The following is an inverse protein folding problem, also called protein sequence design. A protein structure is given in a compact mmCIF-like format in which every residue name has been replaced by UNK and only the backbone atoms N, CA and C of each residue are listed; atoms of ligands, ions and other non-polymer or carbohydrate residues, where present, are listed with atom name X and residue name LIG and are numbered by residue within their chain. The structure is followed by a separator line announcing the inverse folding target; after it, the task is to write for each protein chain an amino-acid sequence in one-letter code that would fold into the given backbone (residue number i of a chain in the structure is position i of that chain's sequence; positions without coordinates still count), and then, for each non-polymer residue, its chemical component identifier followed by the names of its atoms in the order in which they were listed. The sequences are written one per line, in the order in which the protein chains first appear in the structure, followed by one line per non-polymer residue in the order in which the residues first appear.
data_IF_837705628302
#
_entry.id   IF_837705628302
#
_cell.length_a   1.000
_cell.length_b   1.000
_cell.length_c   1.000
_cell.angle_alpha   90.00
_cell.angle_beta   90.00
_cell.angle_gamma   90.00
#
_symmetry.space_group_name_H-M   'P 1'
#
loop_
_entity.id
_entity.type
_entity.pdbx_description
1 polymer ?
#
# COMPACT_ATOMS: atom_id res chain seq x y z
N UNK A 1 34.30 -19.25 49.64
CA UNK A 1 34.74 -18.24 49.62
C UNK A 1 34.46 -16.97 49.28
N UNK A 2 33.37 -16.05 49.86
CA UNK A 2 33.07 -14.88 49.47
C UNK A 2 33.94 -13.68 49.04
N UNK A 3 33.91 -12.91 48.51
CA UNK A 3 34.37 -11.57 48.52
C UNK A 3 33.79 -11.16 46.50
N UNK A 4 33.62 -9.45 46.32
CA UNK A 4 32.96 -9.01 47.03
C UNK A 4 32.74 -7.25 45.74
N UNK A 5 31.70 -7.00 46.05
CA UNK A 5 31.53 -5.76 45.05
C UNK A 5 31.79 -4.80 45.84
N UNK A 6 32.12 -3.94 44.73
CA UNK A 6 32.34 -2.13 44.88
C UNK A 6 31.42 -1.11 44.53
N UNK A 7 30.71 -1.10 45.33
CA UNK A 7 29.66 0.65 45.47
C UNK A 7 30.04 1.46 45.61
N UNK A 8 30.06 2.53 44.36
CA UNK A 8 30.51 4.08 44.53
C UNK A 8 29.74 4.77 44.49
N UNK A 9 28.76 5.79 45.11
CA UNK A 9 28.16 6.56 45.11
C UNK A 9 28.30 7.93 44.48
N UNK A 10 27.24 8.79 43.93
CA UNK A 10 27.07 10.29 43.49
C UNK A 10 27.74 11.20 44.06
N UNK A 11 27.84 12.51 43.54
CA UNK A 11 26.86 13.47 44.10
C UNK A 11 26.65 14.30 43.26
N UNK A 12 25.44 14.68 43.31
CA UNK A 12 24.84 15.96 42.64
C UNK A 12 25.24 17.24 42.36
N UNK A 13 24.59 18.41 41.17
CA UNK A 13 24.98 19.71 41.03
C UNK A 13 25.65 20.64 41.63
N UNK A 14 25.60 21.65 40.82
CA UNK A 14 24.83 22.68 40.78
C UNK A 14 24.02 23.54 39.72
N UNK A 15 23.19 24.24 40.32
CA UNK A 15 22.26 24.99 39.12
C UNK A 15 23.07 26.83 38.95
N UNK A 16 22.64 27.31 38.16
CA UNK A 16 23.56 28.27 38.19
C UNK A 16 22.52 29.47 36.60
N UNK A 17 21.59 30.16 37.59
CA UNK A 17 20.79 30.71 36.70
C UNK A 17 21.45 32.31 36.68
N UNK A 18 20.95 33.25 35.19
CA UNK A 18 21.23 34.54 34.78
C UNK A 18 20.16 34.71 33.83
N UNK A 19 19.36 35.74 33.75
CA UNK A 19 19.09 37.05 33.76
C UNK A 19 19.58 37.68 32.36
N UNK A 20 18.65 38.10 31.20
CA UNK A 20 17.39 38.93 31.52
C UNK A 20 18.10 40.06 31.18
N UNK A 21 17.21 40.34 29.40
CA UNK A 21 17.25 42.11 29.13
C UNK A 21 16.15 42.20 27.62
N UNK A 22 15.54 42.92 27.65
CA UNK A 22 14.57 43.05 26.50
C UNK A 22 15.20 43.78 25.62
N UNK A 23 14.53 43.73 24.60
CA UNK A 23 14.56 44.75 23.30
C UNK A 23 13.46 44.25 22.32
N UNK A 24 12.60 45.25 22.50
CA UNK A 24 10.90 45.53 21.39
C UNK A 24 12.22 45.91 20.08
N UNK A 25 11.28 45.59 18.82
CA UNK A 25 11.47 45.96 17.65
C UNK A 25 10.78 45.37 17.10
N UNK A 26 9.31 46.30 16.64
CA UNK A 26 8.67 46.44 15.75
C UNK A 26 9.51 46.70 14.17
N UNK A 27 9.36 45.90 13.32
CA UNK A 27 9.19 46.15 11.79
C UNK A 27 9.01 45.22 10.50
N UNK A 28 7.72 45.40 9.77
CA UNK A 28 7.05 44.78 8.42
C UNK A 28 7.88 43.85 7.87
N UNK A 29 7.48 43.20 7.94
CA UNK A 29 7.64 41.72 6.92
C UNK A 29 6.56 41.60 5.89
N UNK A 30 7.05 42.39 4.84
CA UNK A 30 6.38 42.54 3.43
C UNK A 30 6.66 40.95 2.78
N UNK A 31 5.38 40.03 3.03
CA UNK A 31 5.38 39.08 2.22
C UNK A 31 5.07 39.23 0.27
N UNK A 32 6.36 38.95 -0.32
CA UNK A 32 6.35 39.38 -1.68
C UNK A 32 5.33 37.93 -2.47
N UNK A 33 4.34 38.21 -2.97
CA UNK A 33 3.68 37.43 -3.54
C UNK A 33 4.42 37.35 -4.87
N UNK A 34 5.08 36.45 -5.15
CA UNK A 34 5.34 35.35 -6.18
C UNK A 34 6.08 33.98 -5.67
N UNK A 35 4.92 32.96 -5.45
CA UNK A 35 5.28 31.62 -6.11
C UNK A 35 4.52 31.37 -6.54
N UNK A 36 5.12 31.14 -7.89
CA UNK A 36 4.49 30.53 -9.17
C UNK A 36 3.76 29.23 -8.78
N UNK A 37 2.34 28.97 -9.75
CA UNK A 37 2.10 27.86 -9.57
C UNK A 37 2.71 26.69 -10.06
N UNK A 38 3.18 25.65 -9.04
CA UNK A 38 3.32 24.40 -9.36
C UNK A 38 2.50 23.85 -10.50
N UNK A 39 2.88 23.88 -11.92
CA UNK A 39 2.78 23.34 -12.55
C UNK A 39 2.24 21.90 -12.54
N UNK A 40 1.20 21.76 -12.45
CA UNK A 40 0.56 19.95 -12.15
C UNK A 40 1.28 19.39 -13.28
N UNK A 41 1.98 18.65 -12.66
CA UNK A 41 2.45 17.05 -12.99
C UNK A 41 1.18 16.21 -12.00
N UNK A 42 0.07 16.25 -12.96
CA UNK A 42 -0.73 14.85 -12.57
C UNK A 42 0.31 13.73 -12.63
N UNK A 43 0.32 13.47 -11.32
CA UNK A 43 0.70 11.84 -10.93
C UNK A 43 -0.71 11.32 -11.02
N UNK A 44 -1.34 10.42 -12.15
CA UNK A 44 -2.57 9.83 -11.85
C UNK A 44 -2.80 9.23 -10.28
N UNK A 45 -3.43 9.70 -9.80
CA UNK A 45 -4.01 9.31 -8.01
C UNK A 45 -4.50 8.15 -8.24
N UNK A 46 -3.53 7.21 -8.39
CA UNK A 46 -3.68 5.57 -8.42
C UNK A 46 -4.32 5.42 -7.34
N UNK A 47 -4.35 5.98 -6.33
CA UNK A 47 -4.85 6.18 -5.25
C UNK A 47 -5.33 7.05 -4.84
N UNK A 48 -6.73 7.67 -3.93
CA UNK A 48 -7.10 8.75 -3.68
C UNK A 48 -6.47 8.86 -1.76
N UNK A 49 -5.18 10.03 -2.22
CA UNK A 49 -5.26 9.66 -0.52
C UNK A 49 -5.51 10.07 0.58
N UNK A 50 -6.58 10.72 0.77
CA UNK A 50 -7.85 11.00 1.31
C UNK A 50 -8.50 9.72 2.33
N UNK A 51 -8.24 8.43 1.93
CA UNK A 51 -8.77 7.49 2.85
C UNK A 51 -7.44 6.07 2.99
N UNK A 52 -6.74 6.41 4.04
CA UNK A 52 -6.00 5.34 3.59
C UNK A 52 -6.16 3.84 4.41
N UNK A 53 -8.12 4.07 4.55
CA UNK A 53 -8.36 2.74 5.38
C UNK A 53 -8.41 1.83 4.00
N UNK A 54 -8.44 0.38 3.86
CA UNK A 54 -9.37 -0.26 3.75
C UNK A 54 -10.31 -1.06 3.61
N UNK A 55 -11.49 -0.83 3.34
CA UNK A 55 -12.97 -1.21 2.98
C UNK A 55 -13.15 -2.71 3.67
N UNK A 56 -13.53 -3.59 3.85
CA UNK A 56 -13.72 -5.22 4.40
C UNK A 56 -13.89 -5.61 2.70
N UNK A 57 -14.58 -5.20 1.84
CA UNK A 57 -15.08 -5.35 0.43
C UNK A 57 -13.84 -5.31 -0.07
N UNK A 58 -13.19 -4.31 0.07
CA UNK A 58 -11.34 -3.95 -1.04
C UNK A 58 -10.65 -5.08 -0.18
N UNK A 59 -10.27 -5.62 1.14
CA UNK A 59 -10.19 -6.29 2.03
C UNK A 59 -10.50 -8.12 1.36
N UNK A 60 -11.74 -8.57 0.87
CA UNK A 60 -12.06 -9.55 0.50
C UNK A 60 -11.63 -9.66 -1.14
N UNK A 61 -11.98 -8.22 -1.88
CA UNK A 61 -11.22 -8.53 -2.82
C UNK A 61 -9.67 -8.64 -3.57
N UNK A 62 -9.08 -8.23 -2.27
CA UNK A 62 -7.45 -8.34 -2.13
C UNK A 62 -6.97 -10.15 -2.09
N UNK A 63 -7.84 -10.62 -1.28
CA UNK A 63 -7.27 -11.60 -0.89
C UNK A 63 -8.21 -13.13 -2.37
N UNK A 64 -9.20 -12.77 -2.27
CA UNK A 64 -9.38 -13.12 -3.71
C UNK A 64 -9.01 -13.02 -5.08
N UNK A 65 -8.36 -11.72 -5.63
CA UNK A 65 -7.29 -11.23 -6.66
C UNK A 65 -5.87 -12.10 -6.03
N UNK A 66 -5.73 -11.96 -5.46
CA UNK A 66 -4.16 -12.70 -4.57
C UNK A 66 -3.84 -13.98 -5.44
N UNK A 67 -4.91 -14.49 -5.64
CA UNK A 67 -4.68 -16.15 -6.15
C UNK A 67 -4.30 -16.06 -7.94
N UNK A 68 -4.21 -14.89 -8.42
CA UNK A 68 -3.55 -14.26 -9.56
C UNK A 68 -2.07 -14.11 -9.69
N UNK A 69 -1.41 -14.32 -8.20
CA UNK A 69 -0.05 -14.12 -8.09
C UNK A 69 0.51 -15.42 -7.64
N UNK A 70 -0.06 -16.21 -7.01
CA UNK A 70 0.75 -17.69 -7.03
C UNK A 70 1.29 -17.91 -8.14
N UNK A 71 2.57 -18.97 -7.98
CA UNK A 71 3.13 -19.40 -9.00
C UNK A 71 3.02 -20.79 -9.75
N UNK A 72 1.23 -20.70 -9.70
CA UNK A 72 0.64 -21.94 -10.26
C UNK A 72 -0.06 -21.37 -11.45
N UNK A 73 -0.20 -22.47 -12.32
CA UNK A 73 -1.27 -22.28 -13.06
C UNK A 73 -2.62 -21.59 -13.29
N UNK A 74 -3.12 -20.39 -13.17
CA UNK A 74 -4.03 -19.92 -12.97
C UNK A 74 -5.40 -20.58 -14.21
N UNK A 75 -6.13 -21.70 -13.44
CA UNK A 75 -6.92 -22.22 -14.53
C UNK A 75 -8.60 -21.58 -15.03
N UNK A 76 -9.33 -22.11 -15.89
CA UNK A 76 -10.65 -22.02 -15.76
C UNK A 76 -11.83 -21.36 -14.57
N UNK A 77 -11.44 -22.77 -14.00
CA UNK A 77 -12.00 -22.84 -12.34
C UNK A 77 -11.94 -21.63 -11.43
N UNK A 78 -10.32 -21.30 -11.56
CA UNK A 78 -10.36 -20.41 -10.65
C UNK A 78 -10.61 -19.19 -10.72
N UNK A 79 -10.31 -18.72 -12.56
CA UNK A 79 -11.14 -17.22 -12.84
C UNK A 79 -12.81 -17.87 -12.68
N UNK A 80 -13.24 -18.16 -12.46
CA UNK A 80 -14.54 -18.29 -12.30
C UNK A 80 -15.48 -18.47 -10.67
N UNK A 81 -14.25 -18.77 -10.29
CA UNK A 81 -14.17 -18.91 -8.53
C UNK A 81 -14.24 -16.82 -8.20
N UNK A 82 -13.34 -16.66 -8.04
CA UNK A 82 -12.92 -14.99 -8.22
C UNK A 82 -13.82 -14.13 -8.74
N UNK A 83 -14.56 -14.58 -10.09
CA UNK A 83 -15.72 -13.58 -10.47
C UNK A 83 -16.67 -13.72 -9.97
N UNK A 84 -16.81 -15.02 -9.70
CA UNK A 84 -18.12 -15.36 -8.40
C UNK A 84 -17.89 -14.08 -7.14
N UNK A 85 -16.89 -14.18 -6.24
CA UNK A 85 -16.55 -13.79 -5.02
C UNK A 85 -16.70 -12.42 -5.45
N UNK A 86 -15.94 -11.83 -6.39
CA UNK A 86 -15.83 -10.33 -6.51
C UNK A 86 -17.08 -9.93 -7.03
N UNK A 87 -18.44 -10.17 -7.53
CA UNK A 87 -19.55 -10.30 -8.09
C UNK A 87 -20.20 -9.76 -6.87
N UNK A 88 -19.83 -10.04 -5.34
CA UNK A 88 -21.00 -10.31 -4.51
C UNK A 88 -20.45 -8.94 -3.81
N UNK A 89 -19.48 -8.87 -3.96
CA UNK A 89 -18.78 -7.72 -3.42
C UNK A 89 -19.05 -6.04 -3.80
N UNK A 90 -19.41 -6.27 -4.86
CA UNK A 90 -20.32 -5.19 -6.17
C UNK A 90 -19.64 -3.97 -5.93
N UNK A 91 -17.76 -4.17 -6.29
CA UNK A 91 -17.30 -3.03 -6.40
C UNK A 91 -16.94 -2.60 -7.69
N UNK A 92 -16.60 -1.61 -8.12
CA UNK A 92 -16.42 -0.88 -9.54
C UNK A 92 -15.26 -1.54 -10.07
N UNK A 93 -14.98 -1.94 -11.33
CA UNK A 93 -13.63 -1.91 -12.42
C UNK A 93 -12.73 -1.24 -12.06
N UNK A 94 -12.72 0.17 -11.91
CA UNK A 94 -11.37 1.34 -11.52
C UNK A 94 -11.29 0.55 -10.04
N UNK A 95 -11.92 0.06 -9.21
CA UNK A 95 -11.44 0.10 -8.15
C UNK A 95 -10.77 -1.39 -7.79
N UNK A 96 -11.08 -2.25 -8.34
CA UNK A 96 -10.36 -3.73 -8.35
C UNK A 96 -8.95 -3.53 -9.57
N UNK A 97 -9.12 -2.30 -10.47
CA UNK A 97 -7.87 -2.02 -11.14
C UNK A 97 -7.34 -1.77 -10.74
N UNK A 98 -7.72 -0.95 -9.44
CA UNK A 98 -6.49 -0.28 -8.63
C UNK A 98 -6.08 -1.35 -7.52
N UNK A 99 -6.65 -1.50 -6.85
CA UNK A 99 -6.45 -3.05 -6.11
C UNK A 99 -5.27 -4.26 -6.63
N UNK A 100 -5.58 -4.25 -7.79
CA UNK A 100 -4.66 -4.98 -8.56
C UNK A 100 -3.15 -4.63 -8.64
N UNK A 101 -3.43 -3.31 -9.44
CA UNK A 101 -2.29 -2.19 -9.64
C UNK A 101 -1.04 -1.55 -8.46
N UNK A 102 -2.03 -1.54 -7.38
CA UNK A 102 -1.56 -0.43 -6.38
C UNK A 102 -1.46 -1.25 -4.89
N UNK A 103 -2.09 -1.92 -4.17
CA UNK A 103 -1.70 -2.88 -3.20
C UNK A 103 -1.64 -4.27 -3.47
N UNK A 104 -1.85 -4.96 -3.86
CA UNK A 104 -1.51 -6.49 -4.64
C UNK A 104 -0.10 -6.35 -5.07
N UNK A 105 0.14 -5.83 -6.39
CA UNK A 105 1.07 -5.72 -7.02
C UNK A 105 2.53 -5.72 -6.49
N UNK A 106 2.57 -4.43 -5.95
CA UNK A 106 3.85 -3.83 -5.41
C UNK A 106 4.12 -4.56 -4.07
N UNK A 107 3.00 -5.75 -3.35
CA UNK A 107 3.35 -6.93 -2.23
C UNK A 107 3.82 -8.02 -2.96
N UNK A 108 3.03 -8.96 -3.83
CA UNK A 108 2.93 -9.68 -4.12
C UNK A 108 3.99 -10.58 -5.61
N UNK A 109 4.85 -9.17 -6.08
CA UNK A 109 5.41 -9.22 -7.45
C UNK A 109 6.33 -10.22 -7.08
N UNK A 110 7.20 -10.02 -6.06
CA UNK A 110 8.35 -11.20 -5.70
C UNK A 110 7.94 -12.57 -5.84
N UNK A 111 6.53 -13.01 -5.90
CA UNK A 111 6.34 -14.52 -5.85
C UNK A 111 6.43 -14.89 -7.66
N UNK A 112 5.97 -13.76 -8.08
CA UNK A 112 6.32 -13.95 -9.61
C UNK A 112 7.69 -14.35 -10.26
N UNK A 113 8.30 -14.07 -9.16
CA UNK A 113 10.15 -13.37 -9.92
C UNK A 113 10.69 -15.21 -8.98
N UNK A 114 10.73 -15.12 -7.82
CA UNK A 114 11.14 -16.45 -7.20
C UNK A 114 10.22 -17.43 -6.41
N UNK A 115 9.58 -18.31 -7.12
CA UNK A 115 8.87 -19.08 -6.70
C UNK A 115 9.03 -19.37 -5.16
N UNK A 116 7.95 -19.22 -3.88
CA UNK A 116 8.65 -19.88 -2.73
C UNK A 116 7.85 -21.61 -2.78
N UNK A 117 7.57 -22.42 -3.91
CA UNK A 117 7.45 -23.68 -3.27
C UNK A 117 5.71 -23.49 -4.03
N UNK A 118 5.13 -24.52 -3.83
CA UNK A 118 3.22 -25.20 -3.98
C UNK A 118 2.77 -24.22 -2.96
N UNK A 119 2.44 -23.25 -3.13
CA UNK A 119 1.30 -22.45 -2.11
C UNK A 119 -0.08 -22.37 -2.73
N UNK A 120 -1.07 -23.05 -2.00
CA UNK A 120 -2.27 -22.70 -2.62
C UNK A 120 -2.94 -21.62 -2.13
N UNK A 121 -2.19 -20.74 -1.24
CA UNK A 121 -3.04 -19.33 -0.65
C UNK A 121 -1.84 -18.62 -0.16
N UNK A 122 -2.37 -17.07 0.01
CA UNK A 122 -1.33 -16.41 0.82
C UNK A 122 -2.25 -16.42 2.42
N UNK A 123 -1.47 -16.11 3.25
CA UNK A 123 -1.62 -15.88 4.58
C UNK A 123 -2.16 -14.46 4.79
N UNK A 124 -4.24 -14.48 4.75
CA UNK A 124 -4.60 -13.32 4.55
C UNK A 124 -4.11 -11.84 5.63
N UNK A 125 -3.93 -12.44 7.07
CA UNK A 125 -3.52 -11.31 7.88
C UNK A 125 -2.25 -10.75 7.57
N UNK A 126 -1.51 -11.66 7.19
CA UNK A 126 -0.29 -11.11 6.48
C UNK A 126 -0.18 -10.04 5.03
N UNK A 127 -0.86 -10.87 4.24
CA UNK A 127 -1.26 -9.64 3.32
C UNK A 127 -1.78 -8.75 3.43
N UNK A 128 -2.83 -8.66 4.17
CA UNK A 128 -3.91 -7.24 4.61
C UNK A 128 -3.07 -6.51 5.42
N UNK A 129 -2.40 -7.34 6.33
CA UNK A 129 -1.31 -6.44 6.81
C UNK A 129 -0.42 -5.48 6.24
N UNK A 130 0.69 -6.38 5.15
CA UNK A 130 1.26 -5.64 4.15
C UNK A 130 0.48 -4.12 3.75
N UNK A 131 -0.40 -4.51 2.82
CA UNK A 131 -1.55 -3.55 2.43
C UNK A 131 -1.97 -2.75 3.36
N UNK A 132 -2.27 -2.81 4.50
CA UNK A 132 -2.36 -1.67 5.38
C UNK A 132 -1.40 -0.93 5.93
N UNK A 133 -0.41 -2.05 6.00
CA UNK A 133 0.98 -0.86 6.30
C UNK A 133 1.58 0.07 5.40
N UNK A 134 1.49 -0.51 3.81
CA UNK A 134 1.51 0.21 2.77
C UNK A 134 0.51 1.77 1.99
N UNK A 135 -0.53 1.84 2.48
CA UNK A 135 -1.26 2.56 2.47
C UNK A 135 -1.26 3.52 3.76
N UNK A 136 -0.98 2.87 5.16
CA UNK A 136 -0.52 3.85 5.55
C UNK A 136 0.90 5.21 5.57
N UNK A 137 1.59 4.63 4.73
CA UNK A 137 2.55 5.37 4.45
C UNK A 137 2.86 5.72 3.51
N UNK A 138 2.66 7.40 3.08
CA UNK A 138 2.88 7.93 2.33
C UNK A 138 4.19 7.80 1.23
N UNK A 139 5.72 8.13 2.56
CA UNK A 139 6.59 8.14 2.31
C UNK A 139 7.14 6.73 1.30
N UNK A 140 6.86 5.71 2.02
CA UNK A 140 7.24 4.29 1.64
C UNK A 140 6.69 4.42 0.49
N UNK A 141 5.27 4.56 -0.38
CA UNK A 141 4.92 4.36 -1.46
C UNK A 141 5.46 5.35 -2.69
N UNK A 142 5.81 6.50 -2.08
CA UNK A 142 6.69 7.43 -2.83
C UNK A 142 8.05 6.79 -3.39
N UNK A 143 8.79 6.61 -2.38
CA UNK A 143 9.99 6.16 -2.37
C UNK A 143 9.86 4.74 -3.08
N UNK A 144 9.32 4.56 -3.09
CA UNK A 144 9.24 2.56 -3.98
C UNK A 144 8.44 2.81 -4.98
N UNK A 145 7.34 3.90 -5.31
CA UNK A 145 6.74 4.06 -6.62
C UNK A 145 7.31 3.93 -8.39
N UNK A 146 8.51 4.43 -8.27
CA UNK A 146 9.02 4.15 -9.83
C UNK A 146 9.87 2.33 -9.63
N UNK A 147 9.98 1.94 -8.69
CA UNK A 147 11.01 0.65 -8.58
C UNK A 147 9.37 -0.17 -9.25
N UNK A 148 8.26 -0.05 -8.25
CA UNK A 148 7.23 -0.94 -9.00
C UNK A 148 6.25 -0.45 -9.88
N UNK A 149 6.27 0.69 -10.76
CA UNK A 149 6.33 0.81 -11.83
C UNK A 149 6.89 0.32 -12.93
N UNK A 150 8.67 0.20 -13.07
CA UNK A 150 9.15 -1.12 -14.00
C UNK A 150 8.89 -2.56 -13.56
N UNK A 151 9.08 -2.81 -12.29
CA UNK A 151 8.33 -3.90 -12.15
C UNK A 151 7.12 -4.58 -12.74
N UNK A 152 6.27 -3.44 -12.43
CA UNK A 152 5.20 -3.62 -13.42
C UNK A 152 4.98 -3.51 -14.78
N UNK A 153 6.06 -3.05 -15.26
CA UNK A 153 6.10 -2.59 -16.77
C UNK A 153 7.03 -3.94 -17.68
N UNK A 154 7.57 -4.97 -16.41
CA UNK A 154 8.39 -6.07 -17.18
C UNK A 154 7.42 -7.08 -15.86
N UNK A 155 6.90 -7.42 -15.68
CA UNK A 155 5.83 -8.54 -15.07
C UNK A 155 4.62 -8.24 -15.35
N UNK A 156 3.86 -7.70 -15.63
CA UNK A 156 2.33 -7.61 -15.48
C UNK A 156 1.84 -8.49 -16.79
N UNK A 157 2.29 -8.76 -17.84
CA UNK A 157 2.49 -10.09 -18.04
C UNK A 157 2.31 -11.39 -17.46
N UNK A 158 2.59 -11.28 -16.62
CA UNK A 158 1.72 -13.01 -15.83
C UNK A 158 0.58 -12.65 -15.44
N UNK A 159 0.21 -11.59 -14.55
CA UNK A 159 -1.15 -11.29 -13.75
C UNK A 159 -2.06 -10.66 -14.56
N UNK A 160 -2.04 -9.95 -15.60
CA UNK A 160 -3.25 -8.89 -16.40
C UNK A 160 -3.68 -9.98 -17.21
N UNK A 161 -3.43 -10.99 -17.99
CA UNK A 161 -4.47 -11.94 -19.36
C UNK A 161 -5.08 -12.62 -17.72
N UNK A 162 -5.15 -12.92 -16.87
CA UNK A 162 -5.77 -13.88 -15.99
C UNK A 162 -6.64 -12.42 -15.24
N UNK A 163 -6.38 -11.78 -14.85
CA UNK A 163 -7.15 -10.39 -14.60
C UNK A 163 -8.39 -10.11 -15.39
N UNK A 164 -7.74 -9.76 -16.49
CA UNK A 164 -8.80 -9.53 -17.39
C UNK A 164 -10.26 -10.60 -17.91
N UNK A 165 -9.46 -11.99 -17.71
CA UNK A 165 -10.06 -13.14 -17.83
C UNK A 165 -11.65 -13.02 -16.85
N UNK A 166 -11.15 -12.91 -15.81
CA UNK A 166 -11.79 -12.34 -13.99
C UNK A 166 -12.83 -11.76 -14.75
N UNK A 167 -12.35 -10.23 -15.10
CA UNK A 167 -12.79 -9.03 -15.46
C UNK A 167 -14.30 -9.29 -16.41
N UNK A 168 -13.94 -10.34 -17.10
CA UNK A 168 -14.84 -10.62 -18.50
C UNK A 168 -15.86 -11.28 -17.69
N UNK A 169 -15.33 -12.64 -16.96
CA UNK A 169 -16.37 -13.32 -16.58
C UNK A 169 -17.39 -12.56 -15.51
N UNK A 170 -16.47 -11.52 -14.76
CA UNK A 170 -17.56 -10.44 -13.78
C UNK A 170 -18.56 -9.53 -14.24
N UNK A 171 -18.15 -9.14 -15.41
CA UNK A 171 -19.12 -8.56 -16.44
C UNK A 171 -20.27 -9.18 -16.64
N UNK A 172 -19.90 -10.62 -17.48
CA UNK A 172 -20.78 -11.61 -18.05
C UNK A 172 -22.02 -11.94 -16.02
N UNK A 173 -21.31 -12.01 -15.64
CA UNK A 173 -22.81 -11.71 -14.10
C UNK A 173 -23.05 -11.16 -14.19
N UNK A 174 -22.68 -9.48 -13.66
CA UNK A 174 -23.32 -8.45 -14.12
C UNK A 174 -24.55 -8.38 -14.51
N UNK A 175 -24.27 -8.92 -15.89
CA UNK A 175 -24.81 -8.90 -16.93
C UNK A 175 -26.79 -9.67 -16.69
N UNK A 176 -26.30 -10.95 -16.20
CA UNK A 176 -26.91 -12.32 -16.39
C UNK A 176 -28.42 -11.67 -14.89
N UNK A 177 -27.84 -10.54 -13.99
CA UNK A 177 -28.72 -10.41 -12.72
C UNK A 177 -29.35 -9.16 -13.33
N UNK A 178 -29.04 -8.82 -14.39
CA UNK A 178 -29.68 -7.67 -14.82
C UNK A 178 -30.89 -7.71 -15.98
N UNK A 179 -31.08 -9.06 -16.46
CA UNK A 179 -32.02 -9.12 -17.18
C UNK A 179 -33.05 -10.38 -16.48
#
# INVERSE_FOLDING_TARGET
MQQANPTHSIPERPIGEHGGSATTQADSNVVPADIPPHDGVLLHPAVDPHCPTISAAEQQACIELSLLFLDTEVREHDIYCVARELHILNLDDTTLRNLLRHDLFPVLWGNITDPAGEWAYFEEEWLLGEIKSRRGSWLRRAVTAPAHAVAWALLANAVVPPFQDVMLELARRRQQVAA
#
